data_IF_853300953407
#
_entry.id   IF_853300953407
#
_cell.length_a   1.000
_cell.length_b   1.000
_cell.length_c   1.000
_cell.angle_alpha   90.00
_cell.angle_beta   90.00
_cell.angle_gamma   90.00
#
_symmetry.space_group_name_H-M   'P 1'
#
loop_
_entity.id
_entity.type
_entity.pdbx_description
1 polymer ?
#
# COMPACT_ATOMS: atom_id res chain seq x y z
N UNK A 1 -17.78 -13.12 -0.43
CA UNK A 1 -17.14 -11.93 -0.85
C UNK A 1 -17.65 -10.30 -0.42
N UNK A 2 -17.14 -9.47 -0.17
CA UNK A 2 -17.72 -8.49 0.41
C UNK A 2 -17.89 -7.33 -0.10
N UNK A 3 -18.58 -6.62 -0.89
CA UNK A 3 -18.24 -5.74 -1.56
C UNK A 3 -18.10 -4.39 -1.08
N UNK A 4 -17.18 -3.22 -1.39
CA UNK A 4 -16.96 -1.89 -0.70
C UNK A 4 -18.33 -1.16 -1.09
N UNK A 5 -18.92 -1.27 -2.41
CA UNK A 5 -20.11 -0.89 -2.71
C UNK A 5 -21.33 -0.71 -1.97
N UNK A 6 -21.23 -2.20 -0.70
CA UNK A 6 -22.62 -2.57 0.19
C UNK A 6 -22.17 -1.29 1.46
N UNK A 7 -21.31 -0.94 1.18
CA UNK A 7 -20.65 -0.09 2.40
C UNK A 7 -20.87 1.69 2.00
N UNK A 8 -21.13 2.33 0.67
CA UNK A 8 -21.53 3.27 0.23
C UNK A 8 -20.02 3.44 -0.46
N UNK A 9 -18.98 2.74 -0.78
CA UNK A 9 -17.84 3.19 -2.18
C UNK A 9 -18.89 4.08 -3.09
N UNK A 10 -18.24 4.68 -3.74
CA UNK A 10 -18.75 5.27 -5.18
C UNK A 10 -18.15 5.18 -6.34
N UNK A 11 -16.75 5.47 -5.91
CA UNK A 11 -15.67 5.38 -6.56
C UNK A 11 -15.90 5.91 -8.49
N UNK A 12 -15.81 7.37 -7.97
CA UNK A 12 -16.23 8.63 -8.86
C UNK A 12 -14.61 9.26 -8.86
N UNK A 13 -13.66 8.84 -8.02
CA UNK A 13 -12.47 9.53 -8.33
C UNK A 13 -12.51 10.81 -7.12
N UNK A 14 -13.71 11.00 -6.80
CA UNK A 14 -13.55 12.37 -6.05
C UNK A 14 -14.33 12.43 -4.75
N UNK A 15 -15.25 11.54 -4.18
CA UNK A 15 -15.30 11.34 -3.01
C UNK A 15 -14.63 10.39 -2.27
N UNK A 16 -14.04 10.80 -0.98
CA UNK A 16 -13.16 10.05 -0.36
C UNK A 16 -13.97 8.71 0.22
N UNK A 17 -13.57 7.57 -0.67
CA UNK A 17 -14.23 5.95 0.33
C UNK A 17 -13.92 5.57 1.00
N UNK A 18 -12.81 6.16 2.17
CA UNK A 18 -11.97 5.43 2.98
C UNK A 18 -12.95 4.70 3.86
N UNK A 19 -13.84 5.56 4.65
CA UNK A 19 -14.41 4.60 5.49
C UNK A 19 -15.55 3.41 4.94
N UNK A 20 -16.14 3.70 3.45
CA UNK A 20 -16.81 2.46 3.21
C UNK A 20 -15.67 1.35 2.80
N UNK A 21 -14.92 1.49 2.35
CA UNK A 21 -13.60 0.43 1.79
C UNK A 21 -13.01 -0.22 3.40
N UNK A 22 -12.86 0.67 4.50
CA UNK A 22 -12.39 0.30 5.79
C UNK A 22 -13.67 -0.67 6.55
N UNK A 23 -14.63 0.18 6.52
CA UNK A 23 -15.47 -1.53 6.96
C UNK A 23 -15.80 -2.24 6.39
N UNK A 24 -15.69 -2.20 4.91
CA UNK A 24 -16.11 -3.60 4.42
C UNK A 24 -14.86 -4.75 4.59
N UNK A 25 -13.04 -4.05 4.90
CA UNK A 25 -12.29 -4.95 5.52
C UNK A 25 -12.55 -5.38 7.41
N UNK A 26 -13.20 -3.93 7.70
CA UNK A 26 -13.92 -4.59 9.46
C UNK A 26 -14.24 -5.78 9.54
N UNK A 27 -15.22 -6.01 8.92
CA UNK A 27 -16.33 -7.37 8.65
C UNK A 27 -15.10 -8.73 8.64
N UNK A 28 -14.20 -8.31 8.34
CA UNK A 28 -13.04 -9.38 8.09
C UNK A 28 -11.87 -9.38 9.28
N UNK A 29 -11.92 -8.75 10.12
CA UNK A 29 -11.69 -9.04 11.57
C UNK A 29 -11.16 -10.20 11.99
N UNK A 30 -12.76 -10.71 12.30
CA UNK A 30 -13.23 -11.95 13.37
C UNK A 30 -12.91 -13.16 12.24
N UNK A 31 -13.30 -13.28 11.33
CA UNK A 31 -13.13 -14.86 10.33
C UNK A 31 -12.74 -14.53 9.57
N UNK A 32 -12.04 -13.50 8.96
CA UNK A 32 -11.12 -13.22 7.41
C UNK A 32 -12.37 -13.27 6.37
N UNK A 33 -12.28 -13.16 5.42
CA UNK A 33 -12.41 -13.24 3.98
C UNK A 33 -12.38 -12.29 2.97
N UNK A 34 -13.39 -12.77 1.78
CA UNK A 34 -12.36 -11.57 0.61
C UNK A 34 -13.40 -10.30 0.29
N UNK A 35 -12.62 -9.03 0.37
CA UNK A 35 -12.71 -7.71 0.17
C UNK A 35 -12.55 -7.63 -1.05
N UNK A 36 -14.35 -7.04 -2.30
CA UNK A 36 -13.67 -7.30 -3.40
C UNK A 36 -14.09 -5.20 -3.49
N UNK A 37 -13.04 -4.69 -4.41
CA UNK A 37 -12.65 -3.50 -4.78
C UNK A 37 -13.12 -3.16 -6.40
N UNK A 38 -14.88 -3.21 -6.58
CA UNK A 38 -14.99 -3.51 -8.20
C UNK A 38 -14.80 -2.53 -9.67
N UNK A 39 -14.16 -3.22 -10.88
CA UNK A 39 -13.67 -2.82 -11.81
C UNK A 39 -14.13 -1.24 -12.14
N UNK A 40 -13.45 -1.08 -12.71
CA UNK A 40 -13.88 -0.07 -13.77
C UNK A 40 -14.23 1.56 -13.34
N UNK A 41 -13.67 1.77 -12.07
CA UNK A 41 -13.61 2.74 -10.92
C UNK A 41 -12.39 3.29 -10.71
N UNK A 42 -12.71 4.51 -9.86
CA UNK A 42 -11.31 5.08 -9.16
C UNK A 42 -11.96 5.01 -7.79
N UNK A 43 -11.35 4.66 -6.32
CA UNK A 43 -11.61 4.58 -5.43
C UNK A 43 -10.58 5.77 -4.56
N UNK A 44 -11.22 7.13 -4.25
CA UNK A 44 -9.81 7.96 -3.58
C UNK A 44 -9.93 7.60 -2.18
N UNK A 45 -8.90 7.14 -1.41
CA UNK A 45 -8.63 6.83 -0.29
C UNK A 45 -7.65 7.20 0.12
N UNK A 46 -8.37 7.41 1.89
CA UNK A 46 -7.19 7.63 2.74
C UNK A 46 -6.34 6.99 3.13
N UNK A 47 -5.67 6.43 4.46
CA UNK A 47 -4.87 5.01 5.43
C UNK A 47 -5.93 3.66 5.10
N UNK A 48 -5.80 2.88 5.11
CA UNK A 48 -6.61 1.21 5.44
C UNK A 48 -6.26 0.51 5.71
N UNK A 49 -6.51 -0.36 6.57
CA UNK A 49 -5.96 -1.37 7.15
C UNK A 49 -6.14 -2.99 6.68
N UNK A 50 -5.48 -3.87 6.81
CA UNK A 50 -5.69 -5.21 6.44
C UNK A 50 -5.27 -5.93 7.67
N UNK A 51 -6.54 -6.58 7.47
CA UNK A 51 -6.16 -7.56 8.78
C UNK A 51 -5.67 -9.14 8.68
N UNK A 52 -5.74 -10.31 9.42
CA UNK A 52 -5.48 -11.11 8.86
C UNK A 52 -6.90 -12.26 8.42
N UNK A 53 -6.20 -13.20 8.35
CA UNK A 53 -7.17 -14.01 6.99
C UNK A 53 -7.79 -13.35 5.63
N UNK A 54 -7.30 -12.25 5.20
CA UNK A 54 -8.26 -10.97 4.41
C UNK A 54 -7.44 -11.43 3.02
N UNK A 55 -7.84 -11.61 2.35
CA UNK A 55 -7.67 -11.18 0.62
C UNK A 55 -8.57 -9.54 0.43
N UNK A 56 -7.98 -8.42 0.06
CA UNK A 56 -8.08 -7.48 -0.76
C UNK A 56 -7.78 -7.47 -2.24
N UNK A 57 -9.23 -8.01 -2.85
CA UNK A 57 -9.07 -8.62 -4.33
C UNK A 57 -9.89 -7.14 -5.15
N UNK A 58 -8.80 -6.84 -6.32
CA UNK A 58 -9.49 -5.68 -6.96
C UNK A 58 -9.80 -6.46 -7.98
N UNK A 59 -10.57 -5.79 -8.93
CA UNK A 59 -10.92 -6.58 -10.07
C UNK A 59 -10.62 -5.40 -11.14
N UNK A 60 -10.33 -5.95 -12.53
CA UNK A 60 -9.22 -5.36 -13.39
C UNK A 60 -10.21 -4.15 -13.60
N UNK A 61 -9.47 -3.03 -13.65
CA UNK A 61 -9.46 -1.91 -13.84
C UNK A 61 -10.52 -0.98 -12.43
N UNK A 62 -10.12 -1.68 -11.39
CA UNK A 62 -10.39 -1.42 -10.01
C UNK A 62 -8.74 -0.36 -10.22
N UNK A 63 -9.45 0.76 -9.34
CA UNK A 63 -8.28 1.85 -8.68
C UNK A 63 -8.76 2.43 -7.20
N UNK A 64 -8.03 1.60 -6.79
CA UNK A 64 -7.73 2.44 -5.25
C UNK A 64 -6.70 3.55 -5.18
N UNK A 65 -7.02 5.18 -5.22
CA UNK A 65 -6.02 5.79 -5.32
C UNK A 65 -5.84 6.61 -4.29
N UNK A 66 -4.60 7.16 -3.52
CA UNK A 66 -4.39 7.56 -2.24
C UNK A 66 -5.00 9.18 -2.73
N UNK A 67 -5.67 9.53 -1.52
CA UNK A 67 -6.38 10.98 -1.22
C UNK A 67 -5.20 12.30 -1.96
N UNK A 68 -5.75 13.12 -2.19
CA UNK A 68 -4.93 14.66 -2.60
C UNK A 68 -4.49 15.00 -1.07
N UNK A 69 -5.42 14.58 -0.42
CA UNK A 69 -5.12 15.42 1.42
C UNK A 69 -4.11 14.44 2.24
N UNK A 70 -3.05 15.36 2.25
CA UNK A 70 -2.57 14.50 3.62
C UNK A 70 -2.81 13.82 4.79
N UNK A 71 -4.06 14.94 5.78
CA UNK A 71 -4.53 14.87 6.46
C UNK A 71 -6.02 13.81 6.47
N UNK A 72 -6.47 13.43 5.36
CA UNK A 72 -7.18 12.09 5.07
C UNK A 72 -5.89 10.84 5.29
N UNK A 73 -4.68 10.88 5.58
CA UNK A 73 -3.27 9.29 6.23
C UNK A 73 -3.10 9.63 7.44
N UNK A 74 -3.15 8.69 8.23
CA UNK A 74 -3.33 8.24 9.57
C UNK A 74 -2.26 8.04 9.98
N UNK A 75 -1.40 8.74 11.27
CA UNK A 75 -0.10 8.26 11.73
C UNK A 75 -0.61 6.63 12.46
N UNK A 76 0.94 6.88 12.79
CA UNK A 76 0.99 5.35 13.10
C UNK A 76 0.55 5.10 13.99
N UNK A 77 -0.10 6.25 15.24
CA UNK A 77 -0.97 6.26 16.28
C UNK A 77 -2.40 5.98 16.21
N UNK A 78 -2.86 5.87 15.14
CA UNK A 78 -4.21 5.42 14.87
C UNK A 78 -3.93 4.37 14.19
N UNK A 79 -3.18 3.64 13.68
CA UNK A 79 -3.51 2.14 13.40
C UNK A 79 -3.38 1.37 14.04
N UNK A 80 -4.05 0.16 14.21
CA UNK A 80 -4.50 -0.63 15.67
C UNK A 80 -2.88 -1.71 15.36
N UNK A 81 -2.53 -1.79 16.24
CA UNK A 81 -0.93 -2.25 16.58
C UNK A 81 -1.17 -3.42 17.65
N UNK A 82 -2.47 -3.94 17.81
CA UNK A 82 -2.87 -5.12 18.97
C UNK A 82 -2.01 -6.24 18.84
N UNK A 83 -1.48 -6.26 17.28
CA UNK A 83 -1.52 -7.71 16.86
C UNK A 83 0.26 -7.39 16.89
N UNK A 84 1.46 -7.00 17.11
CA UNK A 84 2.41 -6.68 16.61
C UNK A 84 3.23 -5.33 16.33
N UNK A 85 3.43 -4.65 17.28
CA UNK A 85 4.78 -4.00 16.95
C UNK A 85 6.09 -4.86 17.24
N UNK A 86 6.53 -4.69 15.86
CA UNK A 86 7.58 -5.24 15.72
C UNK A 86 8.82 -4.74 16.48
N UNK A 87 9.49 -5.31 17.35
CA UNK A 87 11.34 -4.68 17.66
C UNK A 87 12.15 -4.52 16.74
N UNK A 88 11.81 -5.57 15.24
CA UNK A 88 12.97 -5.37 14.74
C UNK A 88 13.45 -3.55 14.24
N UNK A 89 14.52 -3.18 14.33
CA UNK A 89 15.02 -2.11 14.02
C UNK A 89 15.25 -2.35 12.52
N UNK A 90 13.91 -1.81 11.56
CA UNK A 90 13.66 -1.82 10.48
C UNK A 90 14.69 -0.95 9.52
N UNK A 91 14.94 0.13 9.56
CA UNK A 91 15.74 1.06 9.12
C UNK A 91 15.55 2.50 9.77
N UNK A 92 16.67 3.26 9.81
CA UNK A 92 16.95 4.53 10.04
C UNK A 92 17.22 5.43 8.64
N UNK A 93 16.46 5.89 8.08
CA UNK A 93 16.57 6.63 6.68
C UNK A 93 16.58 8.09 6.81
N UNK A 94 17.00 8.86 5.77
CA UNK A 94 16.77 10.37 5.78
C UNK A 94 15.12 10.95 5.74
N UNK A 95 14.26 10.27 5.95
CA UNK A 95 12.81 10.56 5.78
C UNK A 95 12.23 10.41 6.86
N UNK A 96 12.67 9.54 7.85
CA UNK A 96 12.11 9.27 9.27
C UNK A 96 12.76 8.77 10.06
N UNK A 97 12.69 8.72 11.31
CA UNK A 97 13.46 7.72 12.11
C UNK A 97 12.45 6.40 12.44
N UNK A 98 13.07 5.65 12.10
CA UNK A 98 12.19 3.94 11.88
C UNK A 98 11.22 4.21 11.51
N UNK A 99 9.62 4.08 11.77
CA UNK A 99 8.34 3.55 11.01
C UNK A 99 8.07 5.28 10.62
N UNK A 100 7.25 5.01 9.98
CA UNK A 100 6.38 5.81 8.80
C UNK A 100 5.87 6.56 9.56
N UNK A 101 5.57 7.99 9.19
CA UNK A 101 4.60 8.93 10.05
C UNK A 101 3.92 8.93 9.70
N UNK A 102 3.41 8.56 8.36
CA UNK A 102 1.65 8.07 7.84
C UNK A 102 1.93 6.80 6.91
N UNK A 103 0.57 6.46 6.67
CA UNK A 103 0.22 5.27 6.36
C UNK A 103 -0.80 4.99 4.85
N UNK A 104 -0.45 4.25 3.94
CA UNK A 104 -1.32 4.48 3.10
C UNK A 104 -2.40 3.25 3.04
N UNK A 105 -1.63 2.50 2.85
CA UNK A 105 -2.09 0.95 2.94
C UNK A 105 -1.32 0.34 3.93
N UNK A 106 -1.61 0.10 4.85
CA UNK A 106 -1.26 -0.83 6.10
C UNK A 106 -1.61 -2.37 6.56
N UNK A 107 -0.66 -3.22 6.84
CA UNK A 107 -0.74 -4.88 7.16
C UNK A 107 -0.35 -5.39 7.81
N UNK A 108 -0.70 -5.97 8.98
CA UNK A 108 -0.13 -6.54 10.09
C UNK A 108 -0.98 -8.04 10.05
N UNK A 109 -0.38 -9.12 10.50
CA UNK A 109 -1.11 -10.46 10.93
C UNK A 109 -0.68 -12.04 10.61
N UNK A 110 -1.63 -12.46 9.43
CA UNK A 110 -1.40 -13.33 9.08
C UNK A 110 -1.91 -13.66 7.89
N UNK A 111 -1.88 -14.47 7.16
CA UNK A 111 -2.74 -15.22 5.82
C UNK A 111 -3.02 -13.85 4.91
N UNK A 112 -2.26 -13.11 4.69
CA UNK A 112 -3.01 -11.85 3.89
C UNK A 112 -2.45 -11.61 2.50
N UNK A 113 -3.47 -11.51 1.37
CA UNK A 113 -3.33 -11.34 0.22
C UNK A 113 -3.82 -10.32 -0.54
N UNK A 114 -3.06 -9.41 -1.12
CA UNK A 114 -3.72 -8.58 -2.42
C UNK A 114 -3.66 -9.18 -3.84
N UNK A 115 -4.89 -8.94 -4.36
CA UNK A 115 -5.14 -9.74 -5.46
C UNK A 115 -5.80 -9.25 -6.57
N UNK A 116 -5.37 -9.69 -7.63
CA UNK A 116 -6.52 -9.04 -8.79
C UNK A 116 -6.30 -8.69 -9.77
N UNK A 117 -6.27 -7.62 -10.71
CA UNK A 117 -6.05 -6.78 -12.22
C UNK A 117 -5.84 -5.34 -11.80
N UNK A 118 -6.26 -4.91 -10.84
CA UNK A 118 -6.51 -3.36 -10.60
C UNK A 118 -5.54 -3.26 -10.28
N UNK A 119 -5.45 -1.41 -9.80
CA UNK A 119 -4.24 -0.83 -10.03
C UNK A 119 -4.51 0.12 -7.73
N UNK A 120 -3.14 -0.01 -7.83
CA UNK A 120 -3.26 0.95 -6.58
C UNK A 120 -2.10 2.10 -7.02
N UNK A 121 -2.40 3.34 -6.35
CA UNK A 121 -2.13 4.58 -7.02
C UNK A 121 -1.61 5.55 -5.75
N UNK A 122 -0.35 5.89 -5.49
CA UNK A 122 -0.07 6.60 -4.62
C UNK A 122 -0.19 7.75 -4.86
N UNK A 123 -0.82 8.34 -5.79
CA UNK A 123 -0.85 9.91 -5.92
C UNK A 123 0.47 10.89 -6.07
N UNK A 124 1.34 10.61 -6.19
CA UNK A 124 2.69 10.94 -5.78
C UNK A 124 3.18 12.36 -6.05
N UNK A 125 2.15 13.11 -6.99
CA UNK A 125 2.39 14.44 -7.27
C UNK A 125 1.91 15.44 -6.04
N UNK A 126 1.44 14.89 -5.35
CA UNK A 126 0.65 15.83 -4.34
C UNK A 126 2.02 16.18 -3.50
N UNK A 127 3.29 15.33 -3.36
CA UNK A 127 4.59 15.33 -2.67
C UNK A 127 5.50 16.35 -3.52
N UNK A 128 5.35 16.74 -5.11
CA UNK A 128 6.43 17.32 -5.67
C UNK A 128 6.83 18.61 -4.81
N UNK A 129 7.54 19.25 -5.29
CA UNK A 129 8.30 20.51 -5.04
C UNK A 129 8.54 20.98 -6.93
N UNK A 130 10.10 21.52 -7.02
CA UNK A 130 10.38 21.84 -8.48
C UNK A 130 10.32 20.32 -8.78
N UNK A 131 10.20 20.54 -10.17
CA UNK A 131 10.44 19.35 -11.14
C UNK A 131 11.47 20.20 -12.14
N UNK A 132 12.78 19.12 -12.31
CA UNK A 132 13.83 19.73 -12.89
C UNK A 132 13.95 18.82 -13.85
N UNK A 133 14.69 18.95 -15.16
CA UNK A 133 14.74 17.69 -16.08
C UNK A 133 15.03 16.62 -15.61
N UNK A 134 16.04 16.34 -14.68
CA UNK A 134 16.46 14.84 -14.34
C UNK A 134 15.78 14.23 -13.04
N UNK A 135 15.53 14.93 -12.44
CA UNK A 135 14.42 14.53 -10.94
C UNK A 135 13.51 15.70 -10.61
N UNK A 136 13.29 15.68 -9.45
CA UNK A 136 11.84 16.30 -8.80
C UNK A 136 12.87 16.42 -7.76
N UNK A 137 12.60 18.05 -6.95
CA UNK A 137 13.36 18.62 -6.18
C UNK A 137 12.10 19.21 -5.50
N UNK A 138 12.93 18.47 -4.07
CA UNK A 138 12.10 19.68 -3.17
C UNK A 138 10.55 19.06 -2.11
N UNK A 139 10.69 17.40 -3.35
CA UNK A 139 9.52 16.49 -2.35
C UNK A 139 9.40 16.50 -1.00
N UNK A 140 8.25 16.93 -0.44
CA UNK A 140 8.07 17.36 0.68
C UNK A 140 7.71 15.81 1.74
N UNK A 141 8.17 16.38 3.02
CA UNK A 141 7.99 14.74 3.94
C UNK A 141 6.89 15.47 4.95
N UNK A 142 6.31 14.11 5.69
CA UNK A 142 6.54 12.53 5.70
C UNK A 142 5.77 12.12 4.27
N UNK A 143 6.84 11.86 2.93
CA UNK A 143 6.25 10.61 2.43
C UNK A 143 5.62 9.58 2.69
N UNK A 144 4.79 9.10 1.84
CA UNK A 144 4.05 7.62 2.42
C UNK A 144 4.62 6.50 1.41
N UNK A 145 5.24 5.77 2.13
CA UNK A 145 5.08 4.06 1.41
C UNK A 145 3.92 3.75 0.70
N UNK A 146 3.29 3.33 0.01
CA UNK A 146 2.64 2.58 -0.83
C UNK A 146 1.80 1.43 0.04
N UNK A 147 1.98 0.71 -0.08
CA UNK A 147 1.91 -0.81 1.06
C UNK A 147 2.81 -0.90 2.13
N UNK A 148 2.67 -0.88 3.59
CA UNK A 148 3.71 -1.15 4.37
C UNK A 148 2.98 -2.13 4.68
N UNK A 149 3.49 -3.13 5.17
CA UNK A 149 3.30 -4.51 5.38
C UNK A 149 4.21 -5.21 6.58
N UNK A 150 3.53 -5.64 7.85
CA UNK A 150 4.36 -5.39 8.91
C UNK A 150 4.23 -7.12 9.65
N UNK A 151 5.34 -7.76 10.04
CA UNK A 151 4.95 -8.80 10.68
C UNK A 151 3.51 -9.84 10.38
N UNK A 152 4.00 -9.78 8.71
CA UNK A 152 3.08 -10.25 7.63
C UNK A 152 3.54 -12.02 8.02
N UNK A 153 3.08 -12.94 8.63
CA UNK A 153 2.86 -14.56 8.10
C UNK A 153 2.04 -15.23 7.15
N UNK A 154 2.64 -15.33 5.82
CA UNK A 154 1.84 -16.37 4.76
C UNK A 154 1.12 -14.72 4.18
N UNK A 155 2.49 -13.52 3.49
CA UNK A 155 1.49 -12.90 2.88
C UNK A 155 2.12 -12.95 0.99
N UNK A 156 0.71 -12.78 0.41
CA UNK A 156 0.83 -13.07 -0.95
C UNK A 156 0.29 -11.99 -1.70
N UNK A 157 0.91 -10.93 -2.86
CA UNK A 157 0.69 -9.72 -3.77
C UNK A 157 1.01 -10.93 -5.35
N UNK A 158 -0.45 -10.60 -6.17
CA UNK A 158 -0.36 -10.91 -7.24
C UNK A 158 -1.11 -10.29 -8.04
N UNK A 159 -0.50 -10.10 -9.23
CA UNK A 159 -0.98 -9.76 -10.64
C UNK A 159 -1.48 -8.04 -10.61
N UNK A 160 -1.88 -7.60 -9.75
CA UNK A 160 -1.90 -6.11 -9.28
C UNK A 160 -0.92 -4.93 -10.12
N UNK A 161 -1.19 -3.80 -10.18
CA UNK A 161 -0.64 -2.94 -10.42
C UNK A 161 -0.26 -2.16 -9.17
N UNK A 162 0.99 -2.11 -8.64
CA UNK A 162 1.71 -0.35 -7.62
C UNK A 162 2.01 0.90 -8.72
N UNK A 163 1.25 1.82 -8.61
CA UNK A 163 1.72 3.04 -9.34
C UNK A 163 2.05 4.22 -8.48
N UNK A 164 2.97 4.99 -8.87
CA UNK A 164 2.73 6.74 -8.28
C UNK A 164 3.34 6.79 -7.37
N UNK A 165 3.75 5.64 -6.40
CA UNK A 165 4.26 5.85 -5.20
C UNK A 165 5.42 6.99 -5.28
N UNK A 166 5.03 7.94 -3.88
CA UNK A 166 5.67 8.84 -3.46
C UNK A 166 7.14 8.39 -2.61
N UNK A 167 7.37 7.00 -2.30
CA UNK A 167 8.30 6.64 -1.18
C UNK A 167 8.47 5.13 -1.50
N UNK A 168 9.21 4.24 -0.56
CA UNK A 168 9.42 2.65 -0.91
C UNK A 168 7.55 2.13 -1.36
N UNK A 169 7.69 1.70 -2.42
CA UNK A 169 6.41 0.85 -3.01
C UNK A 169 6.10 -0.15 -2.09
N UNK A 170 6.55 -1.69 -2.16
CA UNK A 170 6.22 -2.70 -1.26
C UNK A 170 7.12 -2.93 -0.49
N UNK A 171 7.07 -1.68 0.95
CA UNK A 171 7.81 -2.09 1.91
C UNK A 171 7.39 -3.37 2.67
N UNK A 172 8.24 -4.38 2.94
CA UNK A 172 7.91 -5.70 3.87
C UNK A 172 8.81 -5.29 5.11
N UNK A 173 8.16 -5.70 6.64
CA UNK A 173 9.15 -5.44 7.71
C UNK A 173 9.02 -6.71 8.26
N UNK A 174 9.87 -7.71 8.44
CA UNK A 174 9.25 -8.69 9.45
C UNK A 174 9.15 -9.90 9.04
N UNK A 175 8.41 -9.78 7.57
CA UNK A 175 7.52 -10.82 7.40
C UNK A 175 8.27 -12.38 6.69
N UNK A 176 7.39 -13.10 6.62
CA UNK A 176 7.66 -14.68 6.42
C UNK A 176 6.98 -15.32 5.89
N UNK A 177 7.34 -15.91 4.84
CA UNK A 177 6.58 -16.83 3.88
C UNK A 177 5.83 -16.00 3.12
N UNK A 178 6.30 -15.10 2.02
CA UNK A 178 5.83 -14.06 1.45
C UNK A 178 5.96 -14.50 -0.38
N UNK A 179 5.07 -13.97 -1.06
CA UNK A 179 4.81 -14.43 -2.01
C UNK A 179 4.27 -12.78 -3.29
N UNK A 180 5.37 -12.49 -4.13
CA UNK A 180 4.93 -12.03 -4.63
C UNK A 180 5.05 -12.12 -6.53
N UNK A 181 3.77 -12.13 -7.01
CA UNK A 181 4.13 -12.47 -8.19
C UNK A 181 3.34 -12.47 -9.08
N UNK A 182 3.77 -11.70 -10.43
CA UNK A 182 2.91 -11.23 -11.60
C UNK A 182 3.01 -10.06 -10.89
N UNK A 183 3.18 -9.19 -10.64
CA UNK A 183 2.42 -8.08 -10.38
C UNK A 183 3.49 -6.63 -10.88
N UNK A 184 3.04 -5.44 -11.51
CA UNK A 184 3.87 -4.43 -11.98
C UNK A 184 3.96 -3.34 -11.20
N UNK A 185 5.23 -2.73 -11.05
CA UNK A 185 5.26 -1.71 -10.36
C UNK A 185 5.83 -0.21 -11.33
N UNK A 186 5.14 0.74 -11.40
CA UNK A 186 5.53 1.75 -12.25
C UNK A 186 5.46 3.24 -11.48
N UNK A 187 6.47 3.34 -11.23
CA UNK A 187 6.99 4.88 -10.60
C UNK A 187 7.56 6.07 -11.70
N UNK A 188 7.45 7.06 -10.82
CA UNK A 188 7.92 8.07 -11.85
C UNK A 188 9.90 7.94 -11.63
N UNK A 189 10.28 7.96 -12.59
CA UNK A 189 11.60 7.57 -12.43
C UNK A 189 12.65 8.82 -12.30
N UNK A 190 11.91 9.93 -11.20
CA UNK A 190 12.71 11.17 -11.29
C UNK A 190 12.27 11.58 -9.85
N UNK A 191 11.66 10.82 -8.98
CA UNK A 191 11.27 11.05 -7.52
C UNK A 191 12.35 10.04 -7.16
N UNK A 192 12.91 10.53 -6.24
CA UNK A 192 13.78 9.56 -5.33
C UNK A 192 13.39 8.92 -4.23
N UNK A 193 14.34 7.67 -3.73
CA UNK A 193 13.63 6.69 -2.84
C UNK A 193 12.33 6.23 -3.32
N UNK A 194 11.71 6.02 -4.33
CA UNK A 194 10.93 5.34 -5.21
C UNK A 194 10.97 4.39 -5.45
N UNK A 195 11.78 3.22 -4.29
CA UNK A 195 12.01 2.11 -4.89
C UNK A 195 10.63 0.83 -4.74
N UNK A 196 10.79 -0.28 -5.64
CA UNK A 196 10.37 -0.77 -5.91
C UNK A 196 9.78 -2.34 -5.32
N UNK A 197 10.94 -2.94 -4.57
CA UNK A 197 10.22 -4.12 -3.69
C UNK A 197 10.90 -4.18 -2.47
N UNK A 198 10.71 -3.88 -1.29
CA UNK A 198 11.92 -3.52 0.05
C UNK A 198 11.46 -4.62 1.02
N UNK A 199 12.19 -5.75 1.25
CA UNK A 199 11.72 -6.65 2.16
C UNK A 199 13.06 -6.75 3.13
N UNK A 200 12.45 -6.26 4.32
CA UNK A 200 13.10 -5.50 5.64
C UNK A 200 13.13 -6.98 6.68
N UNK A 201 14.34 -7.54 6.65
CA UNK A 201 14.17 -8.63 8.06
C UNK A 201 13.21 -9.81 7.48
N UNK A 202 13.10 -9.71 6.31
CA UNK A 202 12.10 -11.09 6.05
C UNK A 202 12.43 -12.46 5.56
N UNK A 203 12.06 -13.24 5.65
CA UNK A 203 12.56 -14.73 5.48
C UNK A 203 11.86 -15.24 4.69
N UNK A 204 11.95 -16.22 3.60
CA UNK A 204 11.22 -17.68 2.73
C UNK A 204 10.63 -16.29 1.80
N UNK A 205 11.51 -15.07 1.23
CA UNK A 205 10.59 -14.38 0.09
C UNK A 205 11.14 -14.72 -1.35
N UNK A 206 9.92 -14.74 -2.11
CA UNK A 206 9.93 -15.32 -3.54
C UNK A 206 9.53 -14.23 -4.41
N UNK A 207 9.86 -13.52 -5.05
CA UNK A 207 9.76 -12.70 -6.00
C UNK A 207 9.96 -13.24 -7.58
N UNK A 208 9.19 -13.06 -8.18
CA UNK A 208 8.88 -13.75 -9.61
C UNK A 208 7.84 -12.87 -10.50
N UNK A 209 8.14 -13.15 -11.77
CA UNK A 209 7.20 -13.00 -12.88
C UNK A 209 6.74 -11.05 -12.91
N UNK A 210 7.78 -10.42 -12.29
CA UNK A 210 7.39 -9.00 -12.21
C UNK A 210 8.07 -8.10 -12.75
N UNK A 211 7.13 -6.94 -13.66
CA UNK A 211 7.97 -5.73 -13.82
C UNK A 211 7.72 -4.61 -13.41
N UNK A 212 8.86 -4.18 -12.83
CA UNK A 212 9.45 -3.08 -12.26
C UNK A 212 10.05 -1.77 -12.99
N UNK A 213 9.32 -0.72 -13.07
CA UNK A 213 10.31 0.39 -13.04
C UNK A 213 9.76 1.50 -12.01
N UNK A 214 11.76 1.67 -11.62
CA UNK A 214 11.74 2.28 -9.63
C UNK A 214 12.86 3.49 -10.18
N UNK A 215 12.72 4.54 -9.65
CA UNK A 215 13.84 5.62 -9.90
C UNK A 215 14.73 5.05 -8.94
N UNK A 216 15.23 3.95 -8.00
CA UNK A 216 15.58 3.65 -6.86
C UNK A 216 15.59 2.66 -7.06
N UNK A 217 16.45 1.67 -5.68
CA UNK A 217 16.42 0.05 -5.45
C UNK A 217 15.23 -0.29 -6.45
N UNK A 218 15.54 -1.73 -7.21
CA UNK A 218 14.16 -2.40 -7.82
C UNK A 218 13.57 -3.39 -6.67
#
# INVERSE_FOLDING_TARGET
MINIRDFGAVGDGITLDTAAVQKALDCCKKNGGTVVVPGGKTYKIGTIQIYSNTELYLESGAVLKQSDRIEDLRSISIVDKSNNETDIPSYINCEYNGKPAHYFIYATGENIRITGYGAIDGNESIYYGTETRYHIEGAWYPRTPLLYIENVDHFTITGVTLQNSAFWTLHMVGCRDVLVDGIRILNNLKLANCDGIDPDHCQNVRIQNCYIEAADDC
#
